data_IF_336563715411
#
_entry.id   IF_336563715411
#
_cell.length_a   1.000
_cell.length_b   1.000
_cell.length_c   1.000
_cell.angle_alpha   90.00
_cell.angle_beta   90.00
_cell.angle_gamma   90.00
#
_symmetry.space_group_name_H-M   'P 1'
#
loop_
_entity.id
_entity.type
_entity.pdbx_description
1 polymer ?
#
# COMPACT_ATOMS: atom_id res chain seq x y z
N UNK A 1 -9.45 11.73 25.43
CA UNK A 1 -8.88 10.44 24.92
C UNK A 1 -7.89 11.42 24.25
N UNK A 2 -6.67 10.45 24.21
CA UNK A 2 -5.82 11.15 23.92
C UNK A 2 -5.82 10.29 22.07
N UNK A 3 -4.44 11.22 21.49
CA UNK A 3 -4.77 10.80 20.36
C UNK A 3 -4.56 9.50 19.57
N UNK A 4 -3.97 8.93 20.47
CA UNK A 4 -3.87 7.07 20.52
C UNK A 4 -5.24 6.25 20.97
N UNK A 5 -5.85 6.84 21.59
CA UNK A 5 -7.32 6.43 21.88
C UNK A 5 -8.58 6.83 20.54
N UNK A 6 -7.96 8.18 20.31
CA UNK A 6 -8.68 8.60 18.93
C UNK A 6 -8.55 7.60 17.58
N UNK A 7 -7.31 7.59 17.51
CA UNK A 7 -6.54 6.57 16.41
C UNK A 7 -7.03 5.39 16.41
N UNK A 8 -7.08 4.41 17.42
CA UNK A 8 -7.72 3.81 17.60
C UNK A 8 -8.84 3.59 17.07
N UNK A 9 -9.77 4.30 17.93
CA UNK A 9 -11.23 4.42 18.02
C UNK A 9 -11.59 4.29 16.33
N UNK A 10 -11.04 5.12 15.29
CA UNK A 10 -10.76 5.53 13.74
C UNK A 10 -10.64 4.30 12.98
N UNK A 11 -9.36 3.36 13.46
CA UNK A 11 -9.19 2.15 12.77
C UNK A 11 -10.29 1.29 13.46
N UNK A 12 -11.07 1.16 14.46
CA UNK A 12 -11.94 0.16 14.87
C UNK A 12 -13.09 0.22 13.90
N UNK A 13 -13.68 1.54 13.95
CA UNK A 13 -14.63 1.93 12.81
C UNK A 13 -14.56 1.87 11.55
N UNK A 14 -13.11 2.04 11.20
CA UNK A 14 -13.02 1.59 9.44
C UNK A 14 -12.98 -0.11 9.40
N UNK A 15 -12.35 -0.59 10.33
CA UNK A 15 -12.25 -2.44 10.35
C UNK A 15 -13.98 -3.16 9.84
N UNK A 16 -14.82 -1.88 10.90
CA UNK A 16 -16.44 -2.18 10.76
C UNK A 16 -17.02 -1.70 9.57
N UNK A 17 -16.91 -0.71 8.79
CA UNK A 17 -17.09 0.04 7.73
C UNK A 17 -16.92 -0.95 6.67
N UNK A 18 -15.08 -1.11 6.31
CA UNK A 18 -15.02 -2.47 5.39
C UNK A 18 -15.44 -3.68 5.65
N UNK A 19 -15.86 -4.18 6.78
CA UNK A 19 -16.08 -5.39 6.62
C UNK A 19 -17.46 -5.22 6.23
N UNK A 20 -18.89 -4.24 6.68
CA UNK A 20 -20.00 -4.26 6.26
C UNK A 20 -20.00 -4.11 4.46
N UNK A 21 -19.12 -3.40 4.34
CA UNK A 21 -18.60 -3.31 2.81
C UNK A 21 -18.79 -4.14 1.90
N UNK A 22 -18.21 -4.98 2.25
CA UNK A 22 -17.62 -6.37 1.65
C UNK A 22 -19.09 -7.12 1.93
N UNK A 23 -20.02 -7.15 2.94
CA UNK A 23 -21.17 -8.37 3.18
C UNK A 23 -22.05 -8.27 2.24
N UNK A 24 -22.65 -6.54 2.09
CA UNK A 24 -23.46 -6.31 1.78
C UNK A 24 -23.77 -5.43 0.72
N UNK A 25 -22.12 -4.55 0.42
CA UNK A 25 -21.83 -3.78 -0.50
C UNK A 25 -22.14 -2.16 -0.33
N UNK A 26 -20.76 -1.48 -0.84
CA UNK A 26 -21.20 0.20 -0.17
C UNK A 26 -22.37 0.77 -0.23
N UNK A 27 -23.47 1.04 -1.29
CA UNK A 27 -23.95 1.70 -1.75
C UNK A 27 -25.77 0.98 -0.42
N UNK A 28 -25.53 -0.18 -0.08
CA UNK A 28 -25.99 -0.90 0.85
C UNK A 28 -25.91 -0.40 2.15
N UNK A 29 -25.10 0.35 2.35
CA UNK A 29 -24.53 0.39 3.75
C UNK A 29 -24.84 1.64 3.91
N UNK A 30 -24.84 2.08 5.65
CA UNK A 30 -25.48 3.32 6.03
C UNK A 30 -24.46 3.42 6.83
N UNK A 31 -24.50 4.86 7.36
CA UNK A 31 -23.69 5.31 8.46
C UNK A 31 -24.25 4.95 9.92
N UNK A 32 -25.55 4.81 9.92
CA UNK A 32 -25.85 4.18 11.15
C UNK A 32 -25.97 2.65 11.66
N UNK A 33 -25.72 2.08 10.49
CA UNK A 33 -24.92 0.32 10.33
C UNK A 33 -23.92 0.71 11.02
N UNK A 34 -22.72 1.10 10.21
CA UNK A 34 -21.65 1.47 10.94
C UNK A 34 -20.90 1.71 11.99
N UNK A 35 -21.88 2.98 12.40
CA UNK A 35 -21.71 3.44 14.05
C UNK A 35 -22.62 2.35 14.97
N UNK A 36 -23.70 1.85 14.54
CA UNK A 36 -24.18 1.06 15.37
C UNK A 36 -22.91 -0.39 15.95
N UNK A 37 -22.64 -1.31 14.17
CA UNK A 37 -21.36 -2.14 14.30
C UNK A 37 -20.46 -1.73 15.11
N UNK A 38 -19.91 -0.44 15.30
CA UNK A 38 -18.45 -0.03 16.05
C UNK A 38 -18.87 0.31 17.15
N UNK A 39 -20.45 0.33 18.54
CA UNK A 39 -20.69 1.07 19.09
C UNK A 39 -20.58 1.94 19.41
N UNK A 40 -20.75 2.97 18.59
CA UNK A 40 -20.72 4.98 18.69
C UNK A 40 -22.10 5.39 18.32
N UNK A 41 -22.65 6.29 18.45
CA UNK A 41 -23.61 7.36 18.23
C UNK A 41 -23.18 7.81 16.84
N UNK A 42 -24.15 7.76 15.69
CA UNK A 42 -23.81 8.22 14.37
C UNK A 42 -22.80 9.90 14.41
N UNK A 43 -23.13 10.85 15.42
CA UNK A 43 -23.08 12.08 16.11
C UNK A 43 -21.40 11.96 15.98
N UNK A 44 -21.43 11.01 16.41
CA UNK A 44 -19.44 10.22 16.85
C UNK A 44 -18.79 10.13 15.51
N UNK A 45 -19.58 9.27 14.67
CA UNK A 45 -19.13 8.48 13.18
C UNK A 45 -19.02 9.65 12.96
N UNK A 46 -19.81 10.85 12.09
CA UNK A 46 -19.48 12.34 11.66
C UNK A 46 -18.65 13.13 12.17
N UNK A 47 -18.14 12.85 13.47
CA UNK A 47 -16.99 13.78 13.97
C UNK A 47 -15.55 13.15 13.42
N UNK A 48 -15.64 12.12 13.05
CA UNK A 48 -13.87 11.44 12.31
C UNK A 48 -14.74 11.40 10.94
N UNK A 49 -15.37 11.12 10.49
CA UNK A 49 -15.68 10.94 8.71
C UNK A 49 -16.34 11.85 8.41
N UNK A 50 -16.11 12.03 6.66
CA UNK A 50 -16.83 13.29 6.12
C UNK A 50 -17.76 12.07 5.77
N UNK A 51 -17.61 11.00 4.91
CA UNK A 51 -18.59 10.34 4.37
C UNK A 51 -18.35 8.54 4.77
N UNK A 52 -19.34 7.82 4.54
CA UNK A 52 -19.25 6.38 4.79
C UNK A 52 -18.01 5.60 3.99
N UNK A 53 -17.77 6.41 3.22
CA UNK A 53 -16.19 5.86 2.16
C UNK A 53 -14.89 6.13 2.84
N UNK A 54 -15.10 7.33 3.35
CA UNK A 54 -14.10 8.20 4.40
C UNK A 54 -13.24 7.26 5.60
N UNK A 55 -14.58 6.21 5.42
CA UNK A 55 -14.19 5.51 7.22
C UNK A 55 -13.27 4.32 6.26
N UNK A 56 -13.01 3.77 4.83
CA UNK A 56 -11.79 3.19 4.60
C UNK A 56 -10.33 3.70 5.25
N UNK A 57 -10.26 5.02 5.53
CA UNK A 57 -9.08 5.76 5.55
C UNK A 57 -8.22 4.90 6.71
N UNK A 58 -8.35 5.02 7.35
CA UNK A 58 -7.47 5.14 8.55
C UNK A 58 -6.95 3.83 8.24
N UNK A 59 -7.53 2.54 8.04
CA UNK A 59 -7.18 1.29 7.50
C UNK A 59 -6.20 1.18 6.89
N UNK A 60 -6.37 2.29 5.18
CA UNK A 60 -5.65 2.26 4.31
C UNK A 60 -4.50 2.41 5.01
N UNK A 61 -4.18 4.02 5.48
CA UNK A 61 -3.78 4.57 6.05
C UNK A 61 -2.61 3.57 7.21
N UNK A 62 -2.94 2.81 7.72
CA UNK A 62 -2.09 1.46 8.68
C UNK A 62 -1.63 1.25 8.16
N UNK A 63 -2.18 0.60 7.09
CA UNK A 63 -1.43 -0.56 5.94
C UNK A 63 -0.18 -0.03 5.56
N UNK A 64 -0.19 1.48 4.53
CA UNK A 64 0.60 2.32 4.40
C UNK A 64 1.74 2.37 5.58
N UNK A 65 1.38 2.80 6.36
CA UNK A 65 2.41 3.24 7.39
C UNK A 65 2.97 2.33 7.80
N UNK A 66 2.80 1.02 7.86
CA UNK A 66 3.35 -0.50 8.47
C UNK A 66 4.29 -0.58 7.26
N UNK A 67 4.11 -0.23 5.75
CA UNK A 67 4.95 -0.82 5.01
C UNK A 67 5.90 -0.06 4.62
N UNK A 68 5.76 1.76 4.91
CA UNK A 68 7.05 2.57 4.94
C UNK A 68 7.46 2.00 5.96
N UNK A 69 6.98 1.39 7.17
CA UNK A 69 8.19 1.17 8.25
C UNK A 69 9.13 0.21 8.11
N UNK A 70 8.56 -0.85 6.97
CA UNK A 70 9.46 -1.85 6.25
C UNK A 70 10.22 -0.88 6.16
N UNK A 71 10.14 -0.32 4.37
CA UNK A 71 11.13 0.28 3.86
C UNK A 71 12.01 0.64 4.52
N UNK A 72 11.93 1.82 5.56
CA UNK A 72 12.80 2.26 5.99
C UNK A 72 13.50 1.28 7.21
N UNK A 73 13.14 -0.16 7.50
CA UNK A 73 13.94 -0.71 8.00
C UNK A 73 15.13 -1.18 7.20
N UNK A 74 15.30 -0.79 5.91
CA UNK A 74 16.04 -1.85 4.93
C UNK A 74 17.32 -1.67 5.34
N UNK A 75 18.12 -3.73 5.85
CA UNK A 75 19.47 -3.03 6.07
C UNK A 75 20.59 -2.83 4.90
N UNK A 76 21.47 -2.25 5.11
CA UNK A 76 22.30 -1.88 4.15
C UNK A 76 22.74 -3.00 3.10
N UNK A 77 22.98 -4.57 3.76
CA UNK A 77 23.66 -5.65 3.18
C UNK A 77 22.70 -6.50 2.66
N UNK A 78 21.39 -6.15 2.09
CA UNK A 78 20.34 -6.81 1.65
C UNK A 78 19.87 -6.33 0.29
N UNK A 79 19.38 -6.55 -0.68
CA UNK A 79 18.77 -6.02 -1.99
C UNK A 79 17.44 -5.54 -1.37
N UNK A 80 17.11 -4.77 -2.16
CA UNK A 80 15.41 -4.04 -1.51
C UNK A 80 14.73 -5.33 -2.07
N UNK A 81 14.80 -6.03 -2.92
CA UNK A 81 13.63 -7.05 -3.32
C UNK A 81 13.91 -8.76 -2.51
N UNK A 82 14.68 -8.54 -1.60
CA UNK A 82 15.23 -9.73 -0.34
C UNK A 82 14.47 -9.16 0.84
N UNK A 83 14.69 -8.01 1.12
CA UNK A 83 14.36 -7.18 2.33
C UNK A 83 12.42 -7.45 2.07
N UNK A 84 12.40 -6.65 0.63
CA UNK A 84 10.57 -6.98 0.57
C UNK A 84 10.16 -8.25 0.49
N UNK A 85 10.73 -9.21 -0.07
CA UNK A 85 10.17 -10.60 0.21
C UNK A 85 9.84 -10.99 1.76
N UNK A 86 10.85 -10.84 2.55
CA UNK A 86 11.09 -11.13 4.09
C UNK A 86 9.69 -10.56 4.64
N UNK A 87 9.89 -9.67 3.99
CA UNK A 87 8.72 -8.37 4.71
C UNK A 87 7.36 -8.86 4.67
N UNK A 88 6.94 -9.72 3.50
CA UNK A 88 5.67 -10.61 3.33
C UNK A 88 5.76 -11.72 4.66
N UNK A 89 6.27 -12.53 4.75
CA UNK A 89 6.66 -13.05 6.14
C UNK A 89 5.79 -12.59 7.72
N UNK A 90 5.59 -11.70 7.41
CA UNK A 90 6.09 -10.57 9.04
C UNK A 90 4.90 -9.73 9.16
N UNK A 91 4.01 -9.86 8.37
CA UNK A 91 2.83 -8.85 8.36
C UNK A 91 1.76 -9.48 9.75
N UNK A 92 1.94 -8.67 10.75
CA UNK A 92 1.58 -9.69 12.30
C UNK A 92 -0.31 -9.32 11.68
N UNK A 93 -0.76 -8.72 10.99
CA UNK A 93 -2.29 -8.62 10.93
C UNK A 93 -3.00 -9.22 9.58
N UNK A 94 -2.75 -10.22 9.22
CA UNK A 94 -3.37 -10.55 8.02
C UNK A 94 -4.99 -10.12 7.59
N UNK A 95 -5.13 -10.12 8.66
CA UNK A 95 -6.78 -9.72 8.42
C UNK A 95 -7.11 -7.94 8.11
N UNK A 96 -6.01 -7.34 8.27
CA UNK A 96 -5.87 -5.75 7.34
C UNK A 96 -5.84 -5.73 6.93
N UNK A 97 -5.25 -7.05 6.07
CA UNK A 97 -4.46 -7.07 4.71
C UNK A 97 -5.44 -7.82 3.89
N UNK A 98 -6.23 -8.64 4.17
CA UNK A 98 -7.29 -9.02 3.56
C UNK A 98 -8.10 -8.13 3.35
N UNK A 99 -8.66 -7.13 4.19
CA UNK A 99 -9.31 -5.69 4.46
C UNK A 99 -9.12 -5.12 3.06
N UNK A 100 -7.76 -4.24 3.48
CA UNK A 100 -7.36 -3.59 2.27
C UNK A 100 -7.56 -4.35 1.13
N UNK A 101 -6.89 -5.36 0.25
CA UNK A 101 -7.38 -6.02 -0.64
C UNK A 101 -8.83 -5.85 -0.93
N UNK A 102 -9.43 -6.23 0.26
CA UNK A 102 -11.28 -6.11 -0.29
C UNK A 102 -11.50 -4.64 -0.41
N UNK A 103 -10.97 -3.32 0.21
CA UNK A 103 -11.22 -2.45 -0.24
C UNK A 103 -10.80 -1.89 -1.98
N UNK A 104 -9.63 -2.82 -2.11
CA UNK A 104 -8.94 -2.49 -3.54
C UNK A 104 -10.20 -2.57 -4.77
N UNK A 105 -10.58 -4.36 -4.48
CA UNK A 105 -11.45 -4.97 -5.32
C UNK A 105 -12.64 -4.11 -5.43
N UNK A 106 -13.18 -3.52 -3.91
CA UNK A 106 -14.22 -2.38 -4.11
C UNK A 106 -14.25 -1.57 -4.84
N UNK A 107 -12.80 -0.80 -5.12
CA UNK A 107 -12.83 0.49 -6.39
C UNK A 107 -13.07 0.48 -7.96
N UNK A 108 -13.64 -1.11 -8.44
CA UNK A 108 -13.68 -1.27 -9.33
C UNK A 108 -14.89 -0.78 -9.73
N UNK A 109 -16.06 -0.70 -9.00
CA UNK A 109 -17.81 -0.31 -9.04
C UNK A 109 -18.19 1.10 -8.05
N UNK A 110 -16.65 1.25 -7.44
CA UNK A 110 -16.86 2.35 -6.46
C UNK A 110 -15.97 3.65 -6.36
N UNK A 111 -16.01 4.53 -7.41
CA UNK A 111 -15.39 5.84 -7.32
C UNK A 111 -14.99 6.30 -6.33
N UNK A 112 -15.91 6.76 -5.28
CA UNK A 112 -15.17 7.38 -3.96
C UNK A 112 -14.07 6.33 -3.33
N UNK A 113 -14.10 5.05 -3.28
CA UNK A 113 -13.11 4.07 -2.87
C UNK A 113 -12.13 4.31 -3.47
N UNK A 114 -12.36 4.20 -4.67
CA UNK A 114 -11.23 4.40 -5.86
C UNK A 114 -10.31 5.91 -5.39
N UNK A 115 -10.55 7.03 -5.47
CA UNK A 115 -10.48 7.95 -4.60
C UNK A 115 -9.51 8.01 -3.50
N UNK A 116 -10.04 7.53 -2.41
CA UNK A 116 -9.26 7.40 -1.26
C UNK A 116 -8.13 6.55 -1.56
N UNK A 117 -7.88 5.58 -2.00
CA UNK A 117 -7.02 4.66 -2.98
C UNK A 117 -5.75 5.21 -3.76
N UNK A 118 -6.41 6.02 -4.77
CA UNK A 118 -5.55 6.85 -5.34
C UNK A 118 -4.33 7.91 -4.30
N UNK A 119 -5.33 8.65 -3.47
CA UNK A 119 -4.41 9.68 -2.77
C UNK A 119 -3.40 8.86 -1.41
N UNK A 120 -3.93 7.24 -1.57
CA UNK A 120 -3.09 6.93 -0.68
C UNK A 120 -2.10 6.31 -1.24
N UNK A 121 -2.11 6.05 -2.64
CA UNK A 121 -0.71 5.14 -3.83
C UNK A 121 0.03 6.75 -3.73
N UNK A 122 -0.49 7.80 -4.30
CA UNK A 122 0.03 9.59 -4.19
C UNK A 122 0.47 9.31 -3.09
N UNK A 123 0.75 9.08 -2.17
CA UNK A 123 1.45 9.11 -0.28
C UNK A 123 2.64 7.97 0.04
N UNK A 124 2.58 7.83 -1.02
CA UNK A 124 3.37 6.52 -0.71
C UNK A 124 5.05 6.66 -1.27
N UNK A 125 4.47 7.32 -2.82
CA UNK A 125 5.89 7.55 -3.40
C UNK A 125 7.23 8.36 -3.03
N UNK A 126 6.83 9.23 -1.90
CA UNK A 126 7.78 10.20 -1.12
C UNK A 126 8.93 9.42 -0.47
N UNK A 127 8.11 8.35 0.08
CA UNK A 127 8.96 7.41 1.39
C UNK A 127 10.48 6.52 0.57
N UNK A 128 9.71 6.03 -0.32
CA UNK A 128 10.83 5.66 -1.68
C UNK A 128 11.71 6.36 -2.18
N UNK A 129 11.18 7.60 -2.48
CA UNK A 129 12.24 8.76 -2.67
C UNK A 129 13.14 8.92 -2.00
N UNK A 130 12.87 9.22 -0.53
CA UNK A 130 13.63 9.67 0.55
C UNK A 130 14.65 8.07 0.91
N UNK A 131 14.05 6.56 1.28
CA UNK A 131 14.74 5.12 1.09
C UNK A 131 16.18 5.73 0.46
N UNK A 132 15.57 5.78 -0.86
CA UNK A 132 16.39 5.37 -2.15
C UNK A 132 17.84 6.30 -2.31
N UNK A 133 17.33 7.67 -2.27
CA UNK A 133 18.64 8.58 -2.15
C UNK A 133 19.15 8.43 -0.96
N UNK A 134 18.74 8.17 0.14
CA UNK A 134 19.23 7.72 1.70
C UNK A 134 21.15 6.50 1.18
N UNK A 135 20.04 5.48 0.09
CA UNK A 135 20.76 3.99 -0.16
C UNK A 135 22.31 4.82 -0.72
N UNK A 136 22.03 5.48 -2.05
CA UNK A 136 22.49 5.70 -3.02
C UNK A 136 23.44 6.96 -2.59
N UNK A 137 23.21 7.72 -1.86
CA UNK A 137 24.13 8.60 -1.32
C UNK A 137 24.23 9.90 -1.75
N UNK A 138 22.65 10.39 -2.74
CA UNK A 138 22.59 11.36 -3.67
C UNK A 138 21.51 11.94 -3.22
N UNK A 139 20.60 13.29 -3.38
CA UNK A 139 19.74 14.21 -3.59
C UNK A 139 18.70 13.36 -3.88
N UNK A 140 17.47 13.78 -3.25
CA UNK A 140 16.53 13.29 -3.52
C UNK A 140 15.35 13.64 -4.80
N UNK A 141 15.48 14.85 -4.79
CA UNK A 141 15.48 15.39 -6.25
C UNK A 141 16.30 15.11 -7.72
N UNK A 142 17.37 14.39 -7.78
CA UNK A 142 17.84 13.46 -8.76
C UNK A 142 16.97 13.02 -9.80
N UNK A 143 16.93 13.24 -11.01
CA UNK A 143 16.10 12.44 -11.51
C UNK A 143 16.28 10.82 -11.98
N UNK A 144 17.62 10.25 -11.53
CA UNK A 144 17.70 9.01 -11.34
C UNK A 144 16.70 8.31 -10.00
N UNK A 145 17.07 8.88 -8.85
CA UNK A 145 16.24 8.86 -7.52
C UNK A 145 14.54 8.49 -7.77
N UNK A 146 14.11 9.47 -8.69
CA UNK A 146 12.79 9.69 -8.83
C UNK A 146 12.03 8.60 -9.96
N UNK A 147 13.14 8.57 -10.47
CA UNK A 147 12.77 7.59 -11.96
C UNK A 147 12.53 6.03 -11.30
N UNK A 148 14.01 5.67 -10.21
CA UNK A 148 13.77 4.81 -9.63
C UNK A 148 12.53 4.36 -8.75
N UNK A 149 12.20 5.31 -7.81
CA UNK A 149 11.25 5.74 -6.71
C UNK A 149 9.91 5.09 -7.65
N UNK A 150 9.69 5.68 -8.92
CA UNK A 150 8.36 5.80 -9.26
C UNK A 150 8.27 4.02 -10.13
N UNK A 151 9.40 3.45 -10.76
CA UNK A 151 9.54 2.24 -11.24
C UNK A 151 9.29 0.89 -10.11
N UNK A 152 10.08 1.33 -8.84
CA UNK A 152 9.40 0.69 -8.20
C UNK A 152 7.91 1.11 -7.33
N UNK A 153 7.41 1.68 -7.22
CA UNK A 153 5.96 2.09 -7.34
C UNK A 153 5.09 1.42 -8.06
N UNK A 154 5.61 1.24 -9.27
CA UNK A 154 4.47 0.50 -10.36
C UNK A 154 4.84 -0.75 -10.58
N UNK A 155 5.89 -1.62 -9.91
CA UNK A 155 5.94 -2.69 -9.69
C UNK A 155 4.76 -3.24 -8.99
N UNK A 156 5.15 -2.43 -7.84
CA UNK A 156 4.63 -2.79 -6.38
C UNK A 156 2.71 -2.72 -6.31
N UNK A 157 2.73 -1.14 -7.30
CA UNK A 157 1.23 -1.73 -7.79
C UNK A 157 0.89 -2.80 -8.74
N UNK A 158 1.49 -3.19 -9.47
CA UNK A 158 1.27 -4.34 -10.08
C UNK A 158 0.99 -5.64 -10.33
N UNK A 159 2.15 -6.10 -8.84
CA UNK A 159 1.96 -6.81 -8.12
C UNK A 159 0.90 -6.79 -7.28
N UNK A 160 0.10 -5.83 -6.42
CA UNK A 160 -0.93 -5.43 -5.29
C UNK A 160 -2.37 -5.62 -6.25
N UNK A 161 -2.37 -5.26 -7.72
CA UNK A 161 -3.72 -5.56 -8.77
C UNK A 161 -3.71 -7.16 -9.17
N UNK A 162 -2.33 -7.66 -9.01
CA UNK A 162 -2.39 -9.51 -9.30
C UNK A 162 -2.95 -9.77 -8.25
N UNK A 163 -2.51 -9.90 -6.54
CA UNK A 163 -2.75 -10.00 -5.78
C UNK A 163 -3.97 -10.02 -5.26
N UNK A 164 -4.76 -8.86 -5.77
CA UNK A 164 -5.90 -8.63 -5.65
C UNK A 164 -7.10 -9.34 -6.57
N UNK A 165 -6.35 -9.82 -7.94
CA UNK A 165 -7.42 -10.71 -8.85
C UNK A 165 -7.09 -12.12 -8.29
N UNK A 166 -6.11 -12.55 -7.71
CA UNK A 166 -5.88 -13.77 -7.22
C UNK A 166 -6.47 -14.18 -6.21
N UNK A 167 -6.89 -13.23 -5.17
CA UNK A 167 -7.26 -13.59 -3.89
C UNK A 167 -8.78 -12.99 -3.77
N UNK A 168 -8.89 -13.16 -4.87
CA UNK A 168 -11.05 -12.59 -4.84
C UNK A 168 -11.93 -13.81 -4.61
N UNK A 169 -11.74 -14.89 -4.31
CA UNK A 169 -12.28 -16.04 -3.75
C UNK A 169 -11.59 -16.91 -2.88
N UNK A 170 -10.87 -15.99 -1.75
CA UNK A 170 -9.79 -16.36 -0.79
C UNK A 170 -8.73 -16.41 -0.69
N UNK A 171 -7.95 -16.46 0.21
CA UNK A 171 -6.60 -16.77 0.27
C UNK A 171 -5.59 -17.64 0.45
N UNK A 172 -5.44 -18.42 -0.77
CA UNK A 172 -4.09 -19.34 -0.65
C UNK A 172 -3.11 -19.44 -0.17
N UNK A 173 -2.29 -20.05 1.15
CA UNK A 173 -1.25 -19.60 1.41
C UNK A 173 0.12 -20.02 0.24
N UNK A 174 -0.44 -20.73 -0.47
CA UNK A 174 0.93 -21.14 -1.38
C UNK A 174 0.76 -20.08 -2.93
N UNK A 175 -0.60 -20.04 -3.30
CA UNK A 175 -0.68 -19.15 -4.24
C UNK A 175 0.07 -17.25 -3.66
N UNK A 176 0.06 -17.04 -2.66
CA UNK A 176 1.00 -16.22 -1.88
C UNK A 176 1.89 -16.64 -1.69
N UNK A 177 2.57 -17.39 -1.66
CA UNK A 177 4.05 -17.77 -1.68
C UNK A 177 4.28 -17.75 -3.26
N UNK A 178 4.03 -18.07 -4.04
CA UNK A 178 4.26 -17.65 -5.63
C UNK A 178 4.40 -16.45 -5.83
N UNK A 179 3.38 -15.71 -5.43
CA UNK A 179 2.92 -14.73 -5.92
C UNK A 179 4.32 -13.46 -4.82
N UNK A 180 4.76 -13.71 -3.95
CA UNK A 180 5.65 -13.02 -2.86
C UNK A 180 6.75 -13.12 -4.23
N UNK A 181 7.23 -14.67 -4.70
CA UNK A 181 8.30 -15.12 -5.24
C UNK A 181 8.79 -13.57 -6.37
N UNK A 182 7.60 -14.01 -6.85
CA UNK A 182 7.11 -13.32 -8.29
C UNK A 182 7.75 -11.38 -8.30
N UNK A 183 6.85 -10.77 -7.26
CA UNK A 183 7.29 -9.74 -6.78
C UNK A 183 8.86 -9.48 -6.44
N UNK A 184 9.66 -10.64 -5.97
CA UNK A 184 10.63 -10.60 -5.69
C UNK A 184 11.40 -10.72 -6.98
N UNK A 185 11.18 -11.31 -8.19
CA UNK A 185 11.86 -11.22 -9.11
C UNK A 185 11.80 -10.07 -10.04
N UNK A 186 10.36 -9.72 -10.04
CA UNK A 186 10.61 -8.42 -10.51
C UNK A 186 11.18 -6.98 -10.08
N UNK A 187 10.69 -6.85 -9.07
CA UNK A 187 11.64 -5.88 -7.81
C UNK A 187 13.09 -6.37 -8.74
N UNK A 188 14.10 -7.65 -8.66
CA UNK A 188 15.22 -7.22 -8.86
C UNK A 188 15.40 -7.45 -10.74
N UNK A 189 14.26 -7.33 -11.50
CA UNK A 189 14.50 -7.29 -12.99
C UNK A 189 14.78 -5.37 -13.06
N UNK A 190 13.96 -4.93 -12.00
CA UNK A 190 13.84 -3.30 -12.38
C UNK A 190 14.43 -2.49 -11.70
N UNK A 191 15.29 -3.44 -10.44
CA UNK A 191 16.53 -2.71 -9.39
C UNK A 191 18.27 -3.18 -10.61
N UNK A 192 17.89 -4.16 -11.05
CA UNK A 192 19.13 -4.43 -11.59
C UNK A 192 19.37 -3.91 -12.92
N UNK A 193 18.06 -3.17 -13.72
CA UNK A 193 18.63 -2.68 -14.98
C UNK A 193 19.64 -1.62 -14.73
N UNK A 194 21.17 -1.58 -15.35
CA UNK A 194 21.31 0.12 -15.44
C UNK A 194 20.30 0.57 -16.15
N UNK A 195 20.10 2.08 -15.71
CA UNK A 195 19.35 2.89 -16.60
C UNK A 195 20.86 3.79 -17.29
N UNK A 196 21.14 2.91 -18.79
CA UNK A 196 21.70 3.05 -19.85
C UNK A 196 22.97 3.53 -19.59
N UNK A 197 23.89 2.48 -19.16
CA UNK A 197 25.40 2.26 -19.87
C UNK A 197 25.34 3.13 -21.32
N UNK A 198 25.54 4.79 -20.97
CA UNK A 198 25.99 5.47 -22.81
C UNK A 198 26.71 4.74 -23.26
N UNK A 199 26.68 4.38 -24.46
CA UNK A 199 28.09 3.94 -24.77
C UNK A 199 29.20 5.30 -25.06
N UNK A 200 29.85 4.81 -24.36
CA UNK A 200 31.26 5.92 -24.52
C UNK A 200 31.45 6.43 -25.88
N UNK A 201 31.26 7.62 -25.99
CA UNK A 201 31.55 8.15 -27.57
C UNK A 201 32.98 8.38 -27.22
N UNK A 202 33.60 7.31 -27.81
CA UNK A 202 34.95 7.52 -28.48
C UNK A 202 35.28 8.32 -29.53
N UNK A 203 35.71 9.91 -28.53
CA UNK A 203 36.00 10.60 -29.55
C UNK A 203 37.33 10.62 -29.96
N UNK A 204 37.25 9.85 -31.06
CA UNK A 204 38.36 9.40 -32.04
C UNK A 204 38.75 10.88 -33.37
N UNK A 205 38.84 11.67 -33.00
CA UNK A 205 39.83 12.84 -33.85
C UNK A 205 40.95 12.29 -34.03
N UNK A 206 40.93 11.92 -35.49
CA UNK A 206 41.72 11.83 -36.34
C UNK A 206 40.95 11.52 -37.93
#
# INVERSE_FOLDING_TARGET
>A
MSEEQRQQQRLDISRHAVRLFREQGVAATSGEQIAKAAGVSERTLWRYFRSKESCVEPLLTKTLDAFQDVLRSWPPELELAEHLRAAYTLAPEWSDVEAVLAVIRMTHDEPALRAAYLVLRERAEPTFVDVLAERLGVPSDALEVRMQAAAVSAALRAATDELVAITAEGVDPEVLGEHRERLADALRFITRAPIGSCPQRTNSDR
#
